data_IF_297088929058
#
_entry.id   IF_297088929058
#
_cell.length_a   1.000
_cell.length_b   1.000
_cell.length_c   1.000
_cell.angle_alpha   90.00
_cell.angle_beta   90.00
_cell.angle_gamma   90.00
#
_symmetry.space_group_name_H-M   'P 1'
#
loop_
_entity.id
_entity.type
_entity.pdbx_description
1 polymer ?
#
# COMPACT_ATOMS: atom_id res chain seq x y z
N UNK A 1 30.80 -11.10 3.62
CA UNK A 1 29.77 -10.94 4.71
C UNK A 1 29.09 -9.77 3.88
N UNK A 2 27.84 -10.63 4.51
CA UNK A 2 26.19 -10.04 4.23
C UNK A 2 26.10 -8.79 5.13
N UNK A 3 26.47 -7.49 4.59
CA UNK A 3 25.99 -6.02 5.16
C UNK A 3 24.32 -6.41 5.16
N UNK A 4 23.86 -6.86 6.28
CA UNK A 4 21.94 -6.99 5.74
C UNK A 4 22.32 -5.52 6.84
N UNK A 5 22.15 -4.41 5.92
CA UNK A 5 21.35 -3.43 6.93
C UNK A 5 20.05 -3.69 7.55
N UNK A 6 20.49 -3.43 9.23
CA UNK A 6 20.15 -3.31 9.98
C UNK A 6 18.34 -2.62 10.18
N UNK A 7 18.18 -1.84 9.26
CA UNK A 7 16.64 -0.48 9.19
C UNK A 7 16.28 -1.46 8.39
N UNK A 8 16.03 -2.53 7.64
CA UNK A 8 14.90 -3.20 7.00
C UNK A 8 13.56 -3.42 8.03
N UNK A 9 13.45 -3.04 8.73
CA UNK A 9 12.46 -3.00 9.54
C UNK A 9 11.64 -2.24 9.11
N UNK A 10 10.40 -2.71 8.20
CA UNK A 10 9.50 -2.42 7.60
C UNK A 10 8.23 -1.81 8.37
N UNK A 11 8.22 -0.06 8.64
CA UNK A 11 7.56 0.87 9.33
C UNK A 11 5.97 0.32 8.95
N UNK A 12 5.42 -0.35 10.07
CA UNK A 12 4.56 -0.62 10.20
C UNK A 12 3.24 0.65 10.46
N UNK A 13 2.62 1.02 9.61
CA UNK A 13 1.61 2.33 10.21
C UNK A 13 -0.11 1.63 9.88
N UNK A 14 -0.46 2.38 11.22
CA UNK A 14 -2.32 1.92 11.21
C UNK A 14 -3.24 3.03 10.86
N UNK A 15 -3.91 2.55 10.07
CA UNK A 15 -4.81 3.59 9.06
C UNK A 15 -6.48 2.96 9.24
N UNK A 16 -6.82 4.23 9.98
CA UNK A 16 -8.29 3.20 9.79
C UNK A 16 -8.94 3.99 9.00
N UNK A 17 -9.73 3.29 8.18
CA UNK A 17 -10.95 3.99 6.68
C UNK A 17 -12.08 3.80 7.50
N UNK A 18 -12.74 4.90 6.62
CA UNK A 18 -14.10 5.22 6.82
C UNK A 18 -14.83 4.24 5.95
N UNK A 19 -16.33 3.96 6.33
CA UNK A 19 -17.07 3.04 5.40
C UNK A 19 -17.43 2.89 4.11
N UNK A 20 -17.08 4.30 3.16
CA UNK A 20 -16.79 4.46 1.54
C UNK A 20 -15.47 4.49 1.30
N UNK A 21 -14.42 4.24 2.15
CA UNK A 21 -13.12 4.09 1.96
C UNK A 21 -12.87 2.28 2.08
N UNK A 22 -13.62 2.00 3.02
CA UNK A 22 -13.33 0.31 3.06
C UNK A 22 -13.96 -0.16 2.10
N UNK A 23 -15.16 0.18 1.32
CA UNK A 23 -15.87 -0.22 0.43
C UNK A 23 -15.19 -0.45 -1.43
N UNK A 24 -14.29 1.08 -1.44
CA UNK A 24 -13.37 1.31 -2.61
C UNK A 24 -11.99 0.78 -2.41
N UNK A 25 -11.66 -0.08 -1.05
CA UNK A 25 -10.51 -1.03 -1.21
C UNK A 25 -10.88 -2.42 -0.82
N UNK A 26 -12.12 -2.94 -1.04
CA UNK A 26 -12.72 -3.75 -1.04
C UNK A 26 -12.65 -4.54 -2.32
N UNK A 27 -13.34 -3.03 -3.70
CA UNK A 27 -13.64 -3.41 -5.06
C UNK A 27 -12.01 -3.54 -5.46
N UNK A 28 -11.48 -2.72 -4.92
CA UNK A 28 -9.68 -2.54 -5.49
C UNK A 28 -9.11 -3.88 -5.31
N UNK A 29 -9.31 -4.75 -4.35
CA UNK A 29 -8.55 -5.70 -4.24
C UNK A 29 -9.28 -6.81 -4.58
N UNK A 30 -11.12 -6.94 -4.80
CA UNK A 30 -11.50 -8.09 -5.47
C UNK A 30 -11.54 -8.08 -7.01
N UNK A 31 -10.69 -6.28 -7.66
CA UNK A 31 -10.00 -6.52 -8.92
C UNK A 31 -9.07 -6.86 -9.09
N UNK A 32 -8.42 -7.25 -7.97
CA UNK A 32 -6.92 -7.95 -8.42
C UNK A 32 -6.28 -6.47 -8.97
N UNK A 33 -6.85 -5.46 -8.78
CA UNK A 33 -5.75 -4.36 -9.22
C UNK A 33 -4.92 -3.85 -8.14
N UNK A 34 -3.57 -3.49 -7.93
CA UNK A 34 -2.73 -2.89 -6.92
C UNK A 34 -2.13 -3.99 -5.67
N UNK A 35 -3.19 -5.41 -5.73
CA UNK A 35 -2.17 -6.38 -4.93
C UNK A 35 -3.14 -7.41 -4.69
N UNK A 36 -2.86 -8.31 -3.98
CA UNK A 36 -3.61 -9.94 -3.39
C UNK A 36 -4.06 -9.22 -1.77
N UNK A 37 -3.51 -8.47 -0.99
CA UNK A 37 -3.98 -7.89 0.04
C UNK A 37 -4.06 -5.81 0.41
N UNK A 38 -4.78 -5.79 1.34
CA UNK A 38 -5.12 -4.36 2.03
C UNK A 38 -3.90 -3.68 1.63
N UNK A 39 -2.98 -4.14 2.26
CA UNK A 39 -1.77 -3.84 2.52
C UNK A 39 -0.66 -3.85 0.98
N UNK A 40 -0.57 -4.31 0.39
CA UNK A 40 0.03 -4.31 -0.80
C UNK A 40 -1.00 -3.06 -1.82
N UNK A 41 -2.52 -3.48 -1.89
CA UNK A 41 -3.29 -2.29 -2.66
C UNK A 41 -2.81 -0.87 -2.13
N UNK A 42 -2.63 -0.78 -0.80
CA UNK A 42 -2.55 0.93 0.33
C UNK A 42 -1.18 1.63 -0.88
N UNK A 43 -0.08 0.37 -0.38
CA UNK A 43 1.43 0.21 -1.25
C UNK A 43 1.51 1.03 -2.49
N UNK A 44 0.81 0.21 -3.04
CA UNK A 44 0.88 0.20 -4.65
C UNK A 44 0.21 1.57 -5.02
N UNK A 45 -1.16 1.94 -4.62
CA UNK A 45 -1.87 2.87 -4.41
C UNK A 45 -0.69 4.46 -4.31
N UNK A 46 -0.35 4.21 -3.30
CA UNK A 46 0.90 5.40 -3.25
C UNK A 46 1.79 5.65 -3.71
N UNK A 47 2.44 4.31 -4.16
CA UNK A 47 3.59 4.80 -4.85
C UNK A 47 3.26 5.61 -6.53
N UNK A 48 2.14 4.68 -6.84
CA UNK A 48 1.40 5.52 -8.26
C UNK A 48 0.91 7.15 -7.87
N UNK A 49 0.58 7.19 -6.86
CA UNK A 49 0.51 8.74 -6.67
C UNK A 49 1.55 9.31 -6.46
N UNK A 50 2.39 8.78 -6.06
CA UNK A 50 3.51 9.50 -5.91
C UNK A 50 4.65 9.77 -7.16
N UNK A 51 4.27 8.98 -8.36
CA UNK A 51 5.11 8.68 -9.43
C UNK A 51 4.32 9.99 -10.11
N UNK A 52 2.75 10.27 -10.18
CA UNK A 52 1.93 11.11 -10.84
C UNK A 52 2.48 12.49 -10.65
N UNK A 53 2.74 12.69 -9.02
CA UNK A 53 3.04 13.74 -8.33
C UNK A 53 4.50 14.43 -8.37
N UNK A 54 5.01 13.38 -9.26
CA UNK A 54 6.49 14.22 -9.57
C UNK A 54 6.75 14.40 -10.91
N UNK A 55 5.74 14.32 -11.76
CA UNK A 55 5.59 15.45 -13.25
C UNK A 55 4.46 16.19 -12.59
#
# INVERSE_FOLDING_TARGET
>A
MQSKNKNDRGHIVEVEFNQQQEVVLKQLLEDGKYGNDYSEVMRNIFQEFLRQTRM
#
